data_IF_086642685002
#
_entry.id   IF_086642685002
#
_cell.length_a   1.000
_cell.length_b   1.000
_cell.length_c   1.000
_cell.angle_alpha   90.00
_cell.angle_beta   90.00
_cell.angle_gamma   90.00
#
_symmetry.space_group_name_H-M   'P 1'
#
loop_
_entity.id
_entity.type
_entity.pdbx_description
1 polymer ?
#
# COMPACT_ATOMS: atom_id res chain seq x y z
N UNK A 1 -3.78 -0.47 22.66
CA UNK A 1 -3.21 0.66 21.78
C UNK A 1 -2.87 0.19 20.26
N UNK A 2 -3.21 0.65 18.88
CA UNK A 2 -2.68 -0.34 17.90
C UNK A 2 -1.68 0.19 17.01
N UNK A 3 -1.40 -0.58 16.64
CA UNK A 3 -0.04 -0.16 15.37
C UNK A 3 -0.52 0.95 14.45
N UNK A 4 -0.28 2.12 14.86
CA UNK A 4 -0.54 3.49 14.35
C UNK A 4 -0.12 4.19 13.07
N UNK A 5 1.35 4.08 13.28
CA UNK A 5 2.69 4.85 13.19
C UNK A 5 3.11 3.75 12.27
N UNK A 6 3.67 3.84 11.00
CA UNK A 6 5.07 3.39 10.21
C UNK A 6 5.91 4.35 9.39
N UNK A 7 7.14 3.98 9.24
CA UNK A 7 7.73 4.87 8.50
C UNK A 7 8.48 3.99 7.70
N UNK A 8 8.60 4.42 6.35
CA UNK A 8 8.87 3.41 4.97
C UNK A 8 10.07 4.21 4.09
N UNK A 9 11.29 3.76 4.60
CA UNK A 9 12.30 4.48 3.60
C UNK A 9 12.11 4.00 1.83
N UNK A 10 12.20 4.99 1.02
CA UNK A 10 11.77 4.76 -0.40
C UNK A 10 12.24 5.40 -1.48
N UNK A 11 12.80 5.49 -2.33
CA UNK A 11 13.35 5.33 -3.47
C UNK A 11 12.78 6.49 -4.61
N UNK A 12 11.05 6.82 -4.37
CA UNK A 12 10.43 7.83 -4.88
C UNK A 12 8.99 8.44 -4.30
N UNK A 13 9.51 9.26 -3.13
CA UNK A 13 8.47 10.15 -2.04
C UNK A 13 7.02 10.39 -3.24
N UNK A 14 7.86 10.79 -4.24
CA UNK A 14 6.58 11.72 -4.85
C UNK A 14 5.92 10.62 -5.51
N UNK A 15 6.66 9.74 -6.71
CA UNK A 15 5.17 8.08 -7.05
C UNK A 15 4.32 7.71 -5.66
N UNK A 16 5.57 7.42 -5.09
CA UNK A 16 4.55 6.61 -3.37
C UNK A 16 3.58 7.54 -3.40
N UNK A 17 3.72 8.68 -2.81
CA UNK A 17 2.48 9.30 -2.29
C UNK A 17 1.19 9.67 -3.39
N UNK A 18 1.50 9.76 -5.06
CA UNK A 18 0.32 9.80 -6.28
C UNK A 18 -0.35 8.40 -6.18
N UNK A 19 0.26 7.38 -5.99
CA UNK A 19 -0.02 5.82 -5.94
C UNK A 19 -0.86 5.52 -4.43
N UNK A 20 -0.64 6.07 -3.27
CA UNK A 20 -1.26 6.08 -2.07
C UNK A 20 -2.66 7.19 -2.27
N UNK A 21 -2.13 8.14 -2.37
CA UNK A 21 -3.19 8.79 -2.53
C UNK A 21 -4.06 8.51 -3.60
N UNK A 22 -3.71 8.12 -4.56
CA UNK A 22 -4.92 7.87 -5.92
C UNK A 22 -5.81 6.34 -5.43
N UNK A 23 -4.98 5.85 -5.23
CA UNK A 23 -5.38 4.23 -5.41
C UNK A 23 -6.12 3.63 -3.43
N UNK A 24 -5.33 4.31 -2.79
CA UNK A 24 -5.39 3.86 -1.30
C UNK A 24 -6.47 4.88 -0.62
N UNK A 25 -6.54 5.87 -0.68
CA UNK A 25 -7.37 6.97 -0.42
C UNK A 25 -6.82 8.18 1.01
N UNK A 26 -5.30 7.63 0.70
CA UNK A 26 -4.50 8.63 2.01
C UNK A 26 -4.52 9.73 1.52
N UNK A 27 -4.57 10.52 2.86
CA UNK A 27 -4.52 12.16 2.69
C UNK A 27 -2.75 11.82 3.06
N UNK A 28 -2.63 13.38 2.40
CA UNK A 28 -0.95 14.22 2.86
C UNK A 28 -1.49 15.18 4.41
N UNK A 29 -0.76 15.15 4.76
CA UNK A 29 -0.20 16.32 5.75
C UNK A 29 0.08 17.21 5.13
N UNK A 30 0.26 18.85 5.86
CA UNK A 30 0.95 19.75 5.49
C UNK A 30 2.51 19.56 5.37
N UNK A 31 3.28 18.55 5.57
CA UNK A 31 4.47 17.94 5.77
C UNK A 31 4.80 17.18 4.48
N UNK A 32 5.28 17.44 3.63
CA UNK A 32 5.21 16.80 2.23
C UNK A 32 6.00 17.65 1.36
N UNK A 33 6.85 17.33 0.84
CA UNK A 33 8.81 17.22 0.41
C UNK A 33 9.26 16.08 -1.25
N UNK A 34 9.77 16.22 -2.00
CA UNK A 34 10.23 15.30 -2.50
C UNK A 34 11.48 14.21 -1.85
N UNK A 35 11.55 14.62 -0.32
CA UNK A 35 12.65 13.73 0.47
C UNK A 35 11.42 13.57 1.63
N UNK A 36 10.62 13.74 2.01
CA UNK A 36 9.72 13.40 2.83
C UNK A 36 8.40 13.43 2.47
N UNK A 37 7.55 12.68 2.99
CA UNK A 37 6.02 13.07 2.84
C UNK A 37 5.39 12.71 4.34
N UNK A 38 4.06 12.65 4.92
CA UNK A 38 3.40 11.99 6.10
C UNK A 38 2.08 12.21 5.46
N UNK A 39 1.32 10.81 5.40
CA UNK A 39 0.21 10.67 4.89
C UNK A 39 -0.87 9.74 6.12
N UNK A 40 -2.19 10.20 5.69
CA UNK A 40 -2.75 9.67 6.93
C UNK A 40 -3.87 8.64 6.55
N UNK A 41 -4.76 7.96 7.17
CA UNK A 41 -5.53 7.07 6.56
C UNK A 41 -6.91 8.00 7.32
N UNK A 42 -7.98 7.20 6.86
CA UNK A 42 -9.38 7.31 7.64
C UNK A 42 -9.69 7.21 9.49
N UNK A 43 -9.11 6.49 9.37
CA UNK A 43 -8.97 6.06 11.41
C UNK A 43 -7.54 6.59 11.99
N UNK A 44 -7.43 7.35 11.53
CA UNK A 44 -5.56 8.61 11.73
C UNK A 44 -4.15 7.66 11.73
N UNK A 45 -4.13 6.48 11.21
CA UNK A 45 -2.86 5.85 11.18
C UNK A 45 -1.51 6.85 10.33
N UNK A 46 -0.88 7.04 10.89
CA UNK A 46 0.24 7.66 9.99
C UNK A 46 1.36 6.93 9.25
N UNK A 47 1.32 6.80 8.14
CA UNK A 47 2.02 6.52 7.03
C UNK A 47 3.19 7.78 6.64
N UNK A 48 4.50 7.49 7.18
CA UNK A 48 5.66 8.54 7.09
C UNK A 48 6.73 7.83 5.60
N UNK A 49 6.88 8.71 4.94
CA UNK A 49 7.98 7.96 3.87
C UNK A 49 8.97 9.15 3.80
N UNK A 50 10.52 8.51 3.77
CA UNK A 50 11.47 9.47 3.03
C UNK A 50 12.48 8.86 2.99
N UNK A 51 13.15 9.45 1.76
CA UNK A 51 13.69 9.38 0.58
C UNK A 51 15.18 8.74 1.04
N UNK A 52 15.45 7.58 0.59
CA UNK A 52 16.44 6.84 0.22
C UNK A 52 17.74 6.33 -0.45
N UNK A 53 18.97 6.13 -1.30
CA UNK A 53 19.15 6.21 -2.30
C UNK A 53 19.39 4.64 -2.26
N UNK A 54 19.63 3.52 -1.15
CA UNK A 54 19.75 2.16 -1.38
C UNK A 54 18.52 1.32 -0.93
N UNK A 55 17.61 1.64 -0.99
CA UNK A 55 16.54 1.27 -0.23
C UNK A 55 16.00 -0.59 -0.75
N UNK A 56 16.32 -1.22 0.22
CA UNK A 56 16.26 -2.54 0.10
C UNK A 56 15.09 -3.47 1.21
N UNK A 57 13.76 -3.99 0.82
CA UNK A 57 13.02 -4.35 1.54
C UNK A 57 13.25 -5.79 1.48
N UNK A 58 13.36 -6.72 3.03
CA UNK A 58 13.22 -7.87 3.00
C UNK A 58 12.47 -8.66 1.67
N UNK A 59 12.51 -10.27 1.03
CA UNK A 59 12.04 -10.56 0.56
C UNK A 59 10.22 -10.46 0.41
N UNK A 60 9.83 -10.83 1.81
CA UNK A 60 8.43 -11.19 2.01
C UNK A 60 8.05 -9.83 3.11
N UNK A 61 8.62 -8.80 2.71
CA UNK A 61 8.10 -7.60 3.37
C UNK A 61 6.84 -6.85 2.46
N UNK A 62 5.90 -6.54 3.70
CA UNK A 62 4.61 -6.19 2.52
C UNK A 62 3.59 -4.87 3.36
N UNK A 63 3.53 -4.11 3.04
CA UNK A 63 2.31 -3.69 3.96
C UNK A 63 0.55 -4.02 3.41
N UNK A 64 0.04 -4.30 4.05
CA UNK A 64 -1.42 -4.73 3.59
C UNK A 64 -2.80 -3.94 4.58
N UNK A 65 -3.36 -4.05 3.11
CA UNK A 65 -4.44 -2.71 2.97
C UNK A 65 -6.00 -4.12 3.23
N UNK A 66 -6.25 -4.10 3.82
CA UNK A 66 -7.56 -4.97 3.58
C UNK A 66 -8.97 -4.38 3.58
N UNK A 67 -9.74 -5.31 2.65
CA UNK A 67 -10.61 -4.53 1.89
C UNK A 67 -12.21 -5.38 2.77
N UNK A 68 -13.25 -4.70 2.33
CA UNK A 68 -14.95 -5.70 3.32
C UNK A 68 -15.14 -6.24 2.42
N UNK A 69 -14.72 -6.29 1.24
CA UNK A 69 -15.39 -7.19 -0.18
C UNK A 69 -14.20 -7.73 -1.25
N UNK A 70 -14.62 -8.93 -1.90
CA UNK A 70 -13.84 -9.22 -2.92
C UNK A 70 -13.79 -8.36 -4.19
N UNK A 71 -14.90 -7.95 -4.08
CA UNK A 71 -15.46 -7.06 -5.06
C UNK A 71 -14.43 -5.58 -5.30
N UNK A 72 -14.55 -4.99 -4.05
CA UNK A 72 -13.53 -4.16 -3.75
C UNK A 72 -11.87 -4.04 -4.16
N UNK A 73 -11.43 -5.68 -3.68
CA UNK A 73 -10.18 -6.31 -4.16
C UNK A 73 -9.61 -6.05 -5.74
N UNK A 74 -10.74 -6.80 -6.17
CA UNK A 74 -10.79 -7.20 -8.14
C UNK A 74 -11.31 -5.35 -8.27
N UNK A 75 -12.01 -4.25 -7.96
CA UNK A 75 -12.08 -3.17 -8.57
C UNK A 75 -10.67 -1.91 -8.46
N UNK A 76 -10.43 -2.12 -7.02
CA UNK A 76 -8.81 -1.83 -7.17
C UNK A 76 -7.59 -2.74 -7.96
N UNK A 77 -7.40 -3.70 -7.76
CA UNK A 77 -6.76 -4.36 -8.90
C UNK A 77 -6.93 -3.88 -10.67
N UNK A 78 -8.49 -4.00 -10.75
CA UNK A 78 -8.65 -3.44 -12.41
C UNK A 78 -8.08 -1.69 -11.93
N UNK A 79 -8.30 -1.12 -11.54
CA UNK A 79 -7.91 0.46 -11.64
C UNK A 79 -6.54 0.87 -11.72
N UNK A 80 -5.93 0.01 -10.88
CA UNK A 80 -3.97 0.19 -10.62
C UNK A 80 -3.27 -0.59 -12.24
N UNK A 81 -4.44 -1.65 -12.77
CA UNK A 81 -3.79 -2.17 -14.36
C UNK A 81 -3.95 -0.75 -15.26
N UNK A 82 -5.64 -0.05 -14.81
CA UNK A 82 -5.89 0.54 -15.97
C UNK A 82 -5.00 1.95 -15.68
N UNK A 83 -4.60 2.49 -14.44
CA UNK A 83 -3.53 3.39 -14.08
C UNK A 83 -2.10 2.99 -14.52
N UNK A 84 -1.90 1.82 -15.06
CA UNK A 84 -0.42 1.53 -15.89
C UNK A 84 0.62 0.62 -14.79
N UNK A 85 0.02 0.30 -13.45
CA UNK A 85 0.14 -0.24 -12.44
C UNK A 85 0.28 -2.10 -13.46
N UNK A 86 1.24 -2.95 -12.84
CA UNK A 86 1.50 -4.06 -12.85
C UNK A 86 1.36 -5.10 -11.33
N UNK A 87 0.13 -4.80 -11.03
CA UNK A 87 -0.12 -6.13 -9.92
C UNK A 87 -0.13 -7.20 -10.51
N UNK A 88 0.68 -8.41 -9.14
CA UNK A 88 0.15 -9.57 -9.29
C UNK A 88 -1.52 -9.83 -9.87
N UNK A 89 -2.10 -10.94 -10.38
CA UNK A 89 -3.45 -11.01 -10.75
C UNK A 89 -4.22 -11.63 -9.12
N UNK A 90 -5.27 -11.55 -8.96
CA UNK A 90 -5.77 -12.21 -7.63
C UNK A 90 -5.96 -13.21 -7.53
N UNK A 91 -5.89 -14.15 -6.51
CA UNK A 91 -5.99 -15.19 -6.29
C UNK A 91 -6.36 -15.88 -4.66
N UNK A 92 -6.88 -16.46 -4.96
CA UNK A 92 -7.10 -17.71 -3.48
C UNK A 92 -5.67 -17.79 -2.84
N UNK A 93 -5.30 -17.56 -1.60
CA UNK A 93 -4.03 -17.74 -0.81
C UNK A 93 -4.19 -17.72 0.36
N UNK A 94 -4.03 -19.49 1.26
CA UNK A 94 -4.45 -18.83 2.70
C UNK A 94 -5.46 -18.09 3.30
N UNK A 95 -6.65 -18.65 2.59
CA UNK A 95 -7.77 -18.11 3.29
C UNK A 95 -8.82 -16.91 2.93
N UNK A 96 -7.52 -16.13 1.71
CA UNK A 96 -7.85 -14.60 1.66
C UNK A 96 -8.03 -14.79 -0.12
N UNK A 97 -8.73 -13.71 -0.88
CA UNK A 97 -8.85 -13.35 -1.93
C UNK A 97 -7.42 -11.91 -1.68
N UNK A 98 -6.30 -11.88 -2.96
CA UNK A 98 -5.34 -11.08 -2.47
C UNK A 98 -4.33 -11.05 -3.89
N UNK A 99 -3.96 -9.46 -3.71
CA UNK A 99 -2.93 -9.67 -4.63
C UNK A 99 -2.25 -8.50 -3.92
N UNK A 100 -0.44 -8.70 -5.22
CA UNK A 100 0.49 -7.92 -4.58
C UNK A 100 1.10 -6.82 -5.66
N UNK A 101 1.38 -5.81 -4.81
CA UNK A 101 2.10 -4.68 -5.80
C UNK A 101 3.01 -4.25 -5.75
N UNK A 102 4.42 -4.50 -6.34
CA UNK A 102 5.72 -3.76 -6.29
C UNK A 102 5.59 -2.18 -6.76
N UNK A 103 5.48 -1.26 -5.58
CA UNK A 103 5.50 0.39 -5.56
C UNK A 103 6.96 0.98 -6.24
N UNK A 104 6.27 1.94 -6.82
CA UNK A 104 7.56 2.72 -6.92
C UNK A 104 8.39 3.29 -6.24
N UNK A 105 8.40 3.16 -5.00
CA UNK A 105 8.97 3.31 -3.30
C UNK A 105 9.82 2.17 -3.10
N UNK A 106 9.79 0.82 -3.94
CA UNK A 106 10.30 0.00 -3.62
C UNK A 106 10.19 -1.02 -2.56
N UNK A 107 8.74 -0.97 -2.00
CA UNK A 107 8.53 -1.70 -1.10
C UNK A 107 7.26 -2.83 -1.66
N UNK A 108 6.69 -3.71 -1.12
CA UNK A 108 5.62 -4.63 -1.39
C UNK A 108 3.99 -4.20 -1.13
N UNK A 109 2.66 -3.60 -1.87
CA UNK A 109 1.73 -3.87 -1.33
C UNK A 109 1.41 -4.93 -1.57
N UNK A 110 0.29 -5.40 -0.09
CA UNK A 110 -0.35 -6.31 0.21
C UNK A 110 -2.32 -5.85 -0.42
N UNK A 111 -3.06 -6.31 -0.97
CA UNK A 111 -4.67 -6.10 -0.96
C UNK A 111 -5.41 -7.10 -0.94
N UNK A 112 -6.16 -7.23 0.38
CA UNK A 112 -6.34 -8.47 0.57
C UNK A 112 -7.98 -8.46 1.09
N UNK A 113 -8.71 -9.56 1.25
CA UNK A 113 -9.95 -9.88 2.02
C UNK A 113 -9.68 -11.47 2.34
N UNK A 114 -9.86 -11.58 3.83
CA UNK A 114 -10.23 -12.59 4.70
C UNK A 114 -11.71 -12.96 3.96
N UNK A 115 -11.94 -14.16 3.71
CA UNK A 115 -13.03 -15.37 3.21
C UNK A 115 -12.67 -16.40 4.44
N UNK A 116 -11.85 -16.77 4.78
CA UNK A 116 -12.06 -17.16 6.23
C UNK A 116 -11.37 -16.61 7.19
N UNK A 117 -12.05 -16.67 8.64
CA UNK A 117 -11.23 -15.66 9.19
C UNK A 117 -9.97 -16.76 10.15
N UNK A 118 -8.80 -16.33 10.35
CA UNK A 118 -8.23 -17.41 11.12
C UNK A 118 -8.86 -17.80 12.49
N UNK A 119 -9.55 -19.03 12.67
CA UNK A 119 -9.91 -19.20 14.30
C UNK A 119 -8.97 -19.62 15.18
#
# INVERSE_FOLDING_TARGET
MNLNHINLEVTDVTATVALLETYFGLRRTRLVTAEMAFLRDDSGALISLFRGEDVAYPRMFHIGFTRETVEEVNDLHRRLVEGGFAPEAPRDDHGRWTFYLATPGGFTLEVQKFHRELV
#
